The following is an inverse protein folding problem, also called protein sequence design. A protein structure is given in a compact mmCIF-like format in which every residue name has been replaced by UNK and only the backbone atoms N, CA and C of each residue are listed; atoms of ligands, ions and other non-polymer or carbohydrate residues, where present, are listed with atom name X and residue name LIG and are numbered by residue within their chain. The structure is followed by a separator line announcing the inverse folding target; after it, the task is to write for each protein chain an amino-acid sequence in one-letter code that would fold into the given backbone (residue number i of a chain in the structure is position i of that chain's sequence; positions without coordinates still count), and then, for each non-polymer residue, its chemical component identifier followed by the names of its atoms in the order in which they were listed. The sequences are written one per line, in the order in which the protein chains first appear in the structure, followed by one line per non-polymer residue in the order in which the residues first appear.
data_IF_360854344785
#
_entry.id   IF_360854344785
#
_cell.length_a   1.000
_cell.length_b   1.000
_cell.length_c   1.000
_cell.angle_alpha   90.00
_cell.angle_beta   90.00
_cell.angle_gamma   90.00
#
_symmetry.space_group_name_H-M   'P 1'
#
loop_
_entity.id
_entity.type
_entity.pdbx_description
1 polymer ?
#
# COMPACT_ATOMS: atom_id res chain seq x y z
N UNK A 1 -27.74 16.89 -40.04
CA UNK A 1 -28.38 15.80 -40.38
C UNK A 1 -28.17 15.01 -39.03
N UNK A 2 -28.75 14.45 -37.82
CA UNK A 2 -30.30 15.01 -37.11
C UNK A 2 -30.01 15.00 -35.25
N UNK A 3 -30.12 16.06 -35.30
CA UNK A 3 -31.34 16.53 -33.87
C UNK A 3 -31.06 15.97 -32.63
N UNK A 4 -31.22 17.30 -32.12
CA UNK A 4 -31.30 17.62 -30.38
C UNK A 4 -32.49 16.61 -29.97
N UNK A 5 -32.49 16.28 -28.81
CA UNK A 5 -33.57 15.61 -27.51
C UNK A 5 -33.46 16.45 -26.09
N UNK A 6 -34.26 17.33 -26.29
CA UNK A 6 -34.58 18.17 -24.92
C UNK A 6 -34.20 17.87 -23.72
N UNK A 7 -33.97 18.86 -23.00
CA UNK A 7 -34.12 18.80 -21.70
C UNK A 7 -35.32 18.37 -20.87
N UNK A 8 -35.54 17.88 -19.61
CA UNK A 8 -36.86 17.90 -18.68
C UNK A 8 -35.68 18.03 -17.01
N UNK A 9 -36.46 19.21 -16.60
CA UNK A 9 -35.72 19.34 -15.02
C UNK A 9 -36.04 18.29 -14.19
N UNK A 10 -34.96 17.67 -13.36
CA UNK A 10 -35.38 16.95 -12.28
C UNK A 10 -35.35 18.05 -10.30
N UNK A 11 -36.47 18.43 -9.56
CA UNK A 11 -36.23 19.49 -8.70
C UNK A 11 -35.29 18.67 -7.95
N UNK A 12 -33.92 19.65 -6.91
CA UNK A 12 -34.22 19.37 -5.44
C UNK A 12 -34.94 19.09 -4.61
N UNK A 13 -35.10 18.15 -4.22
CA UNK A 13 -35.42 17.82 -2.72
C UNK A 13 -34.14 17.47 -2.01
N UNK A 14 -34.24 18.51 -1.33
CA UNK A 14 -33.24 18.67 0.36
C UNK A 14 -33.80 17.36 1.16
N UNK A 15 -32.87 16.47 1.31
CA UNK A 15 -33.57 15.65 2.71
C UNK A 15 -32.13 15.81 4.10
N UNK A 16 -32.73 16.65 4.63
CA UNK A 16 -31.40 16.54 6.05
C UNK A 16 -31.96 15.55 6.59
N UNK A 17 -30.39 14.67 6.56
CA UNK A 17 -30.27 13.73 7.21
C UNK A 17 -29.76 14.11 8.43
N UNK A 18 -30.24 13.62 9.42
CA UNK A 18 -29.61 13.70 10.86
C UNK A 18 -28.08 12.81 11.42
N UNK A 19 -27.52 13.85 11.42
CA UNK A 19 -26.31 13.28 11.70
C UNK A 19 -26.01 12.42 13.42
N UNK A 20 -26.19 11.35 13.33
CA UNK A 20 -25.95 10.66 14.23
C UNK A 20 -24.70 10.78 14.89
N UNK A 21 -24.03 11.58 15.84
CA UNK A 21 -22.62 11.59 16.27
C UNK A 21 -22.60 10.18 16.91
N UNK A 22 -21.32 10.02 15.88
CA UNK A 22 -20.30 9.38 16.38
C UNK A 22 -19.67 10.07 17.54
N UNK A 23 -19.16 9.65 18.70
CA UNK A 23 -18.55 10.35 19.55
C UNK A 23 -17.27 9.96 19.06
N UNK A 24 -16.63 10.97 18.87
CA UNK A 24 -15.24 11.09 18.43
C UNK A 24 -14.67 10.55 19.77
N UNK A 25 -13.16 10.32 20.11
CA UNK A 25 -12.45 10.25 21.36
C UNK A 25 -11.73 11.55 21.50
N UNK A 26 -11.97 12.06 22.58
CA UNK A 26 -11.74 13.24 23.63
C UNK A 26 -10.49 13.68 22.57
N UNK A 27 -9.64 14.84 22.37
CA UNK A 27 -7.75 14.76 21.98
C UNK A 27 -7.84 14.49 23.48
N UNK A 28 -6.91 13.85 23.53
CA UNK A 28 -5.92 13.21 24.55
C UNK A 28 -4.78 14.95 25.08
N UNK A 29 -6.15 16.00 26.05
CA UNK A 29 -4.89 16.60 26.66
C UNK A 29 -3.59 16.56 27.06
N UNK A 30 -2.50 17.03 26.24
CA UNK A 30 -1.10 16.86 26.65
C UNK A 30 -1.13 17.43 27.93
N UNK A 31 -0.79 16.27 28.90
CA UNK A 31 -0.31 16.28 30.00
C UNK A 31 1.09 17.28 30.11
N UNK A 32 0.67 18.41 30.83
CA UNK A 32 2.03 19.40 31.30
C UNK A 32 3.03 18.70 32.02
N UNK A 33 4.19 17.73 30.92
CA UNK A 33 5.08 17.55 31.98
C UNK A 33 6.29 18.42 32.36
N UNK A 34 6.01 18.63 33.82
CA UNK A 34 6.92 19.52 34.24
C UNK A 34 8.45 19.26 34.43
N UNK A 35 9.09 18.39 33.35
CA UNK A 35 10.43 17.98 32.73
C UNK A 35 10.31 18.15 31.39
N UNK A 36 9.19 18.51 30.43
CA UNK A 36 9.57 19.23 29.26
C UNK A 36 8.40 20.51 28.94
N UNK A 37 8.51 21.82 29.90
CA UNK A 37 7.88 22.93 29.80
C UNK A 37 7.67 23.82 28.70
N UNK A 38 8.39 23.43 27.49
CA UNK A 38 8.12 24.03 26.51
C UNK A 38 7.94 22.59 25.26
N UNK A 39 8.00 21.50 25.35
CA UNK A 39 7.60 20.44 23.99
C UNK A 39 8.60 20.56 23.62
N UNK A 40 10.12 21.11 24.37
CA UNK A 40 11.56 21.45 23.60
C UNK A 40 12.13 19.82 23.29
N UNK A 41 11.97 19.26 24.44
CA UNK A 41 12.41 17.55 24.55
C UNK A 41 11.70 16.43 23.55
N UNK A 42 11.44 17.17 22.08
CA UNK A 42 10.93 16.38 20.92
C UNK A 42 12.11 15.75 20.64
N UNK A 43 12.47 13.83 20.66
CA UNK A 43 13.62 13.03 20.05
C UNK A 43 14.02 13.72 18.54
N UNK A 44 14.98 14.25 18.36
CA UNK A 44 15.51 14.43 17.02
C UNK A 44 15.09 14.17 16.18
N UNK A 45 13.69 14.75 15.34
CA UNK A 45 12.81 13.92 14.68
C UNK A 45 13.64 13.73 13.36
N UNK A 46 13.30 12.09 12.84
CA UNK A 46 13.71 11.65 11.99
C UNK A 46 13.82 12.68 10.52
N UNK A 47 15.00 12.67 10.01
CA UNK A 47 14.88 14.12 8.97
C UNK A 47 14.63 13.66 7.91
N UNK A 48 13.35 13.70 7.17
CA UNK A 48 13.14 13.56 5.82
C UNK A 48 12.91 14.86 4.79
N UNK A 49 13.97 14.82 4.18
CA UNK A 49 14.46 16.10 3.55
C UNK A 49 13.95 15.65 1.79
N UNK A 50 13.08 16.73 1.31
CA UNK A 50 12.36 17.13 -0.05
C UNK A 50 12.82 18.05 -0.37
N UNK A 51 13.47 17.82 -1.54
CA UNK A 51 13.70 19.21 -2.64
C UNK A 51 12.43 18.92 -3.34
N UNK A 52 12.11 20.03 -3.93
CA UNK A 52 11.25 19.98 -5.29
C UNK A 52 12.06 20.82 -6.51
N UNK A 53 12.16 19.76 -7.10
CA UNK A 53 12.93 20.69 -8.42
C UNK A 53 12.18 21.54 -9.44
N UNK A 54 12.80 22.37 -9.98
CA UNK A 54 11.73 23.52 -10.59
C UNK A 54 11.54 22.54 -12.11
N UNK A 55 10.77 22.94 -12.63
CA UNK A 55 10.24 22.21 -13.94
C UNK A 55 8.20 22.84 -13.97
N UNK A 56 7.63 21.53 -15.27
CA UNK A 56 6.32 22.09 -15.41
C UNK A 56 5.54 21.83 -14.75
N UNK A 57 4.91 22.49 -13.15
CA UNK A 57 4.07 22.31 -12.18
C UNK A 57 3.38 22.78 -12.64
N UNK A 58 2.51 23.48 -13.89
CA UNK A 58 1.71 24.17 -13.87
C UNK A 58 2.22 25.65 -12.77
N UNK A 59 0.47 25.81 -12.24
CA UNK A 59 0.69 27.31 -11.12
C UNK A 59 1.04 26.76 -10.38
N UNK A 60 1.44 25.75 -9.89
CA UNK A 60 2.39 25.41 -8.12
C UNK A 60 3.39 25.78 -8.51
N UNK A 61 3.44 26.28 -7.39
CA UNK A 61 4.86 26.92 -6.85
C UNK A 61 5.54 25.56 -5.98
N UNK A 62 6.89 25.75 -6.11
CA UNK A 62 7.17 24.33 -5.82
C UNK A 62 7.71 24.43 -4.35
N UNK A 63 7.73 25.75 -3.65
CA UNK A 63 7.58 25.65 -1.90
C UNK A 63 6.51 25.50 -1.34
N UNK A 64 5.48 25.53 -2.39
CA UNK A 64 4.38 25.02 -1.79
C UNK A 64 4.10 23.87 -2.09
N UNK A 65 4.37 23.01 -3.25
CA UNK A 65 4.37 21.81 -3.22
C UNK A 65 5.08 20.98 -2.19
N UNK A 66 6.20 21.41 -1.60
CA UNK A 66 7.19 21.03 -0.64
C UNK A 66 6.96 21.07 0.52
N UNK A 67 6.26 21.94 0.80
CA UNK A 67 5.17 21.73 2.39
C UNK A 67 3.57 20.89 2.20
N UNK A 68 3.44 20.85 1.03
CA UNK A 68 2.53 19.74 0.78
C UNK A 68 2.96 18.40 1.15
N UNK A 69 4.26 18.05 0.58
CA UNK A 69 5.05 16.41 0.43
C UNK A 69 5.31 16.73 1.58
N UNK A 70 5.98 17.42 2.63
CA UNK A 70 6.34 17.23 3.76
C UNK A 70 5.49 16.81 4.96
N UNK A 71 4.13 17.60 4.52
CA UNK A 71 2.90 17.08 5.26
C UNK A 71 2.41 15.45 5.00
N UNK A 72 2.63 15.37 4.04
CA UNK A 72 2.16 14.09 3.00
C UNK A 72 3.13 12.86 4.20
N UNK A 73 4.21 13.46 3.98
CA UNK A 73 5.85 11.84 4.72
C UNK A 73 5.60 12.16 6.10
N UNK A 74 5.18 13.71 7.03
CA UNK A 74 4.71 13.32 8.21
C UNK A 74 3.17 12.72 8.65
N UNK A 75 2.20 12.49 7.86
CA UNK A 75 1.49 11.65 8.31
C UNK A 75 1.31 9.97 8.04
N UNK A 76 2.05 10.01 7.09
CA UNK A 76 2.15 8.66 6.88
C UNK A 76 3.46 7.76 7.53
N UNK A 77 4.65 8.39 7.77
CA UNK A 77 6.26 7.81 8.28
C UNK A 77 6.06 7.89 9.83
N UNK A 78 4.92 8.83 10.42
CA UNK A 78 4.64 8.73 11.39
C UNK A 78 4.39 6.97 12.21
N UNK A 79 4.16 6.39 11.42
CA UNK A 79 3.16 5.24 11.55
C UNK A 79 4.15 4.41 10.91
N UNK A 80 5.67 4.12 10.32
CA UNK A 80 6.18 3.24 9.64
C UNK A 80 7.78 3.42 10.49
N UNK A 81 7.45 3.39 11.77
CA UNK A 81 9.02 3.72 12.76
C UNK A 81 9.85 2.62 12.42
N UNK A 82 10.77 2.86 12.32
CA UNK A 82 12.36 1.91 11.35
C UNK A 82 12.65 2.31 10.22
N UNK A 83 11.51 2.59 9.32
CA UNK A 83 12.14 3.59 7.84
C UNK A 83 13.16 4.23 7.98
N UNK A 84 14.18 4.61 7.17
CA UNK A 84 15.37 5.14 7.24
C UNK A 84 15.61 6.00 8.23
N UNK A 85 16.88 6.50 9.05
CA UNK A 85 16.82 7.75 9.88
C UNK A 85 17.16 8.97 9.07
N UNK A 86 17.45 8.77 7.73
CA UNK A 86 17.95 10.10 6.65
C UNK A 86 17.15 9.87 5.36
N UNK A 87 15.95 10.25 5.08
CA UNK A 87 15.49 10.36 3.86
C UNK A 87 15.64 11.72 2.87
N UNK A 88 16.34 11.33 2.17
CA UNK A 88 16.75 12.55 1.30
C UNK A 88 15.86 12.10 -0.08
N UNK A 89 14.89 12.69 -0.45
CA UNK A 89 13.86 13.22 -1.98
C UNK A 89 14.48 14.19 -2.62
N UNK A 90 14.39 13.97 -3.69
CA UNK A 90 14.33 14.80 -4.62
C UNK A 90 12.91 14.46 -6.00
N UNK A 91 11.91 15.86 -5.63
CA UNK A 91 10.87 15.29 -6.56
C UNK A 91 10.91 16.28 -7.62
N UNK A 92 10.34 15.42 -8.95
CA UNK A 92 10.30 16.07 -9.90
C UNK A 92 9.28 16.37 -11.01
N UNK A 93 8.99 17.10 -11.75
CA UNK A 93 7.59 16.87 -12.76
C UNK A 93 8.28 15.76 -13.88
N UNK A 94 7.03 14.85 -14.03
CA UNK A 94 6.94 14.38 -15.42
C UNK A 94 5.45 14.36 -16.06
N UNK A 95 5.41 13.55 -17.16
CA UNK A 95 3.90 14.02 -18.27
C UNK A 95 3.18 12.79 -18.40
N UNK A 96 3.32 11.75 -17.85
CA UNK A 96 3.28 10.08 -18.10
C UNK A 96 2.17 9.82 -16.56
N UNK A 97 2.93 8.88 -15.79
CA UNK A 97 2.79 8.21 -14.86
C UNK A 97 3.37 8.38 -13.75
N UNK A 98 3.10 8.73 -12.27
CA UNK A 98 3.89 8.68 -11.11
C UNK A 98 4.57 7.57 -10.92
N UNK A 99 6.22 7.58 -11.20
CA UNK A 99 7.04 6.59 -10.71
C UNK A 99 8.40 7.10 -9.40
N UNK A 100 8.38 5.95 -8.75
CA UNK A 100 9.88 5.93 -8.06
C UNK A 100 10.99 5.47 -9.53
N UNK A 101 12.08 6.45 -8.80
CA UNK A 101 13.16 5.55 -10.09
C UNK A 101 13.95 4.67 -9.16
N UNK A 102 14.38 3.45 -9.48
CA UNK A 102 15.48 2.26 -8.83
C UNK A 102 16.63 2.90 -8.73
N UNK A 103 17.44 3.70 -9.65
CA UNK A 103 18.60 4.63 -9.49
C UNK A 103 18.44 6.23 -8.11
N UNK A 104 19.74 6.00 -8.30
CA UNK A 104 19.48 7.36 -6.97
C UNK A 104 19.60 8.41 -7.58
N UNK A 105 19.60 9.82 -7.58
CA UNK A 105 20.64 10.72 -7.50
C UNK A 105 22.16 10.42 -7.13
N UNK A 106 22.89 11.55 -7.85
CA UNK A 106 24.25 11.67 -7.88
C UNK A 106 24.52 11.60 -6.09
N UNK A 107 23.69 12.66 -5.14
CA UNK A 107 23.80 12.41 -4.10
C UNK A 107 22.98 11.64 -2.75
N UNK A 108 22.82 10.11 -3.50
CA UNK A 108 22.10 8.98 -3.23
C UNK A 108 20.80 9.05 -2.77
N UNK A 109 20.09 10.99 -3.15
CA UNK A 109 18.71 10.89 -2.85
C UNK A 109 17.64 9.39 -4.24
N UNK A 110 16.17 9.67 -3.47
CA UNK A 110 15.49 8.73 -3.89
C UNK A 110 14.88 9.99 -5.20
N UNK A 111 14.26 9.62 -6.30
CA UNK A 111 13.85 10.45 -7.38
C UNK A 111 12.57 10.54 -6.99
N UNK A 112 11.86 10.94 -7.09
CA UNK A 112 10.36 10.61 -6.98
C UNK A 112 9.68 11.83 -8.49
N UNK A 113 9.04 11.40 -9.55
CA UNK A 113 8.39 12.13 -10.16
C UNK A 113 7.26 11.67 -10.49
N UNK A 114 6.42 12.89 -10.31
CA UNK A 114 4.41 13.29 -10.17
C UNK A 114 3.85 13.53 -11.14
N UNK A 115 3.22 13.54 -11.54
CA UNK A 115 2.21 14.04 -12.76
C UNK A 115 1.33 14.66 -12.22
N UNK A 116 0.93 15.07 -11.01
CA UNK A 116 0.09 16.11 -10.51
C UNK A 116 0.34 17.59 -11.34
N UNK A 117 -0.51 18.82 -10.91
CA UNK A 117 -0.63 20.15 -11.67
C UNK A 117 -1.12 20.77 -11.03
N UNK A 118 -0.61 22.15 -11.11
CA UNK A 118 -1.76 23.45 -10.73
C UNK A 118 -1.77 23.04 -8.47
N UNK A 119 -2.47 23.78 -8.65
CA UNK A 119 -3.42 23.48 -7.23
C UNK A 119 -4.17 22.06 -7.00
N UNK A 120 -3.72 21.35 -7.78
CA UNK A 120 -4.44 20.37 -7.08
C UNK A 120 -4.22 19.13 -6.19
N UNK A 121 -3.65 19.95 -5.02
CA UNK A 121 -2.69 19.52 -4.23
C UNK A 121 -3.48 17.70 -3.43
N UNK A 122 -4.60 17.58 -3.80
CA UNK A 122 -5.28 16.21 -3.30
C UNK A 122 -4.44 15.10 -4.68
N UNK A 123 -3.57 15.11 -5.87
CA UNK A 123 -3.39 14.56 -6.35
C UNK A 123 -1.69 14.34 -5.97
N UNK A 124 -1.41 15.66 -5.67
CA UNK A 124 0.24 15.19 -5.48
C UNK A 124 0.35 14.62 -3.77
N UNK A 125 -0.42 15.09 -2.95
CA UNK A 125 -0.99 13.77 -1.93
C UNK A 125 -0.91 12.47 -2.19
N UNK A 126 -1.70 11.99 -2.98
CA UNK A 126 -1.80 10.95 -3.72
C UNK A 126 -0.95 9.79 -4.48
N UNK A 127 -0.22 10.59 -5.11
CA UNK A 127 0.89 10.26 -6.19
C UNK A 127 2.08 10.19 -4.91
N UNK A 128 2.34 11.09 -4.21
CA UNK A 128 3.88 10.98 -3.93
C UNK A 128 3.77 9.80 -2.00
N UNK A 129 2.36 9.88 -1.87
CA UNK A 129 2.27 8.91 -0.85
C UNK A 129 2.20 7.29 -1.24
N UNK A 130 1.99 7.09 -2.72
CA UNK A 130 1.93 5.71 -3.38
C UNK A 130 3.56 5.79 -3.72
N UNK A 131 4.17 6.79 -4.06
CA UNK A 131 5.67 6.27 -4.39
C UNK A 131 6.75 6.51 -3.10
N UNK A 132 5.87 6.56 -1.82
CA UNK A 132 6.71 7.10 -0.95
C UNK A 132 6.34 5.58 -0.04
N UNK A 133 5.40 4.67 -0.74
CA UNK A 133 5.28 3.55 -0.28
C UNK A 133 6.15 2.75 -0.73
N UNK A 134 6.21 2.78 -2.08
CA UNK A 134 7.46 2.28 -2.81
C UNK A 134 8.57 1.82 -1.79
N UNK A 135 9.15 3.10 -1.60
CA UNK A 135 10.60 3.86 -1.26
C UNK A 135 10.45 3.15 0.30
N UNK A 136 9.32 2.91 1.34
CA UNK A 136 9.20 2.55 2.37
C UNK A 136 8.97 0.62 2.79
N UNK A 137 9.18 0.01 1.13
CA UNK A 137 8.71 -1.04 1.29
C UNK A 137 9.69 -1.77 0.70
N UNK A 138 10.60 -1.54 0.46
CA UNK A 138 12.02 -1.80 -0.33
C UNK A 138 12.01 -2.39 -1.75
N UNK A 139 11.29 -1.20 -2.14
CA UNK A 139 10.90 -1.58 -3.78
C UNK A 139 12.16 -1.85 -4.94
N UNK A 140 13.36 -1.52 -4.49
CA UNK A 140 14.71 -1.91 -5.14
C UNK A 140 15.17 -3.33 -4.60
N UNK A 141 14.52 -3.50 -3.64
CA UNK A 141 14.80 -5.13 -3.35
C UNK A 141 14.27 -6.32 -4.33
N UNK A 142 14.62 -6.48 -5.14
CA UNK A 142 13.88 -7.12 -6.44
C UNK A 142 15.15 -8.11 -6.95
N UNK A 143 15.26 -9.58 -7.26
CA UNK A 143 15.99 -10.00 -8.24
C UNK A 143 16.09 -10.12 -9.86
N UNK A 144 17.29 -9.76 -10.48
CA UNK A 144 17.39 -10.20 -11.17
C UNK A 144 17.67 -11.22 -12.38
N UNK A 145 16.22 -11.87 -12.77
CA UNK A 145 15.60 -13.07 -13.61
C UNK A 145 16.34 -13.49 -14.94
N UNK A 146 17.73 -13.73 -16.07
CA UNK A 146 17.06 -13.68 -17.09
C UNK A 146 17.67 -12.18 -17.36
N UNK A 147 16.63 -11.54 -18.93
CA UNK A 147 16.89 -10.36 -18.50
C UNK A 147 15.70 -9.61 -18.03
N UNK A 148 14.90 -9.96 -17.21
CA UNK A 148 14.45 -9.15 -16.52
C UNK A 148 13.96 -9.10 -15.29
N UNK A 149 13.87 -8.62 -14.29
CA UNK A 149 13.05 -8.17 -12.68
C UNK A 149 12.40 -9.12 -12.32
N UNK A 150 12.61 -9.27 -11.53
CA UNK A 150 11.27 -10.72 -10.71
C UNK A 150 10.30 -9.97 -10.14
N UNK A 151 8.64 -9.72 -10.81
CA UNK A 151 7.83 -8.99 -10.45
C UNK A 151 6.17 -9.49 -10.18
N UNK A 152 6.48 -11.30 -10.06
CA UNK A 152 5.10 -12.18 -9.68
C UNK A 152 4.87 -11.43 -8.52
N UNK A 153 5.05 -10.75 -7.58
CA UNK A 153 4.55 -10.45 -6.26
C UNK A 153 4.35 -8.92 -6.89
N UNK A 154 4.95 -8.47 -7.00
CA UNK A 154 4.67 -6.75 -7.20
C UNK A 154 3.53 -5.96 -7.12
N UNK A 155 2.35 -6.91 -7.87
CA UNK A 155 0.84 -6.30 -7.55
C UNK A 155 0.18 -6.34 -6.18
N UNK A 156 0.77 -6.60 -5.05
CA UNK A 156 0.15 -6.65 -3.76
C UNK A 156 1.26 -5.35 -3.38
N UNK A 157 2.36 -5.02 -4.05
CA UNK A 157 2.85 -4.07 -3.68
C UNK A 157 2.41 -2.81 -3.55
N UNK A 158 2.21 -2.60 -5.06
CA UNK A 158 0.84 -1.46 -5.48
C UNK A 158 -0.33 -1.57 -5.37
N UNK A 159 -0.96 -2.66 -4.67
CA UNK A 159 -2.29 -2.28 -3.67
C UNK A 159 -1.89 -1.80 -2.31
N UNK A 160 -1.09 -2.09 -1.37
CA UNK A 160 -0.16 -1.37 -0.27
C UNK A 160 -0.18 0.08 -0.52
N UNK A 161 0.43 0.22 -1.99
CA UNK A 161 0.80 1.70 -2.05
C UNK A 161 -0.23 2.41 -2.62
N UNK A 162 -1.14 1.73 -2.85
CA UNK A 162 -2.72 2.21 -3.20
C UNK A 162 -3.02 2.54 -2.13
N UNK A 163 -3.40 1.78 -1.12
CA UNK A 163 -3.93 1.55 0.36
C UNK A 163 -3.46 2.79 1.24
N UNK A 164 -2.07 2.95 0.67
CA UNK A 164 -1.29 4.09 1.51
C UNK A 164 -1.65 5.70 1.27
N UNK A 165 -1.75 5.33 -0.10
CA UNK A 165 -2.53 7.04 -0.97
C UNK A 165 -3.60 7.15 -0.17
N UNK A 166 -4.66 6.08 0.09
CA UNK A 166 -6.27 6.57 0.41
C UNK A 166 -5.63 6.67 2.12
N UNK A 167 -4.99 6.02 2.28
CA UNK A 167 -5.23 6.14 3.82
C UNK A 167 -4.64 7.28 4.43
N UNK A 168 -3.73 7.82 3.84
CA UNK A 168 -3.01 9.51 3.46
C UNK A 168 -3.57 10.68 3.16
N UNK A 169 -4.49 10.60 2.28
CA UNK A 169 -5.13 11.42 1.77
C UNK A 169 -6.59 11.65 2.46
N UNK A 170 -7.13 10.20 3.50
CA UNK A 170 -8.27 10.41 4.79
C UNK A 170 -7.30 11.22 6.29
N UNK A 171 -6.25 11.25 6.80
CA UNK A 171 -5.50 11.40 7.52
C UNK A 171 -5.20 12.91 7.39
N UNK A 172 -4.72 13.30 6.34
CA UNK A 172 -4.48 14.92 5.72
C UNK A 172 -5.90 15.63 5.62
N UNK A 173 -7.11 15.14 5.32
CA UNK A 173 -8.49 15.81 5.34
C UNK A 173 -8.31 15.83 7.21
N UNK A 174 -8.15 15.10 8.09
CA UNK A 174 -8.69 15.02 9.44
C UNK A 174 -7.83 16.10 9.99
N UNK A 175 -6.44 15.89 9.60
CA UNK A 175 -5.31 16.85 10.16
C UNK A 175 -5.37 18.29 9.81
N UNK A 176 -6.05 18.26 8.49
CA UNK A 176 -5.83 20.02 8.08
C UNK A 176 -7.50 20.88 8.16
N UNK A 177 -8.47 19.92 9.31
CA UNK A 177 -9.47 20.33 9.39
C UNK A 177 -8.88 21.94 10.92
N UNK A 178 -8.24 21.19 11.41
CA UNK A 178 -7.99 21.87 13.21
C UNK A 178 -6.48 22.09 12.72
N UNK A 179 -5.38 21.37 11.79
CA UNK A 179 -4.02 22.28 11.73
C UNK A 179 -3.49 22.19 10.13
N UNK A 180 -3.81 22.96 9.20
CA UNK A 180 -3.18 23.22 7.79
C UNK A 180 -1.93 23.40 8.29
N UNK A 181 -0.97 23.13 7.24
CA UNK A 181 0.36 23.74 7.41
C UNK A 181 0.04 25.42 7.01
N UNK A 182 -0.46 26.29 6.24
CA UNK A 182 -0.69 27.26 5.97
C UNK A 182 -2.27 27.91 6.51
N UNK A 183 -2.29 29.19 6.41
CA UNK A 183 -4.02 29.71 7.11
C UNK A 183 -4.12 29.23 5.80
N UNK A 184 -4.08 29.77 4.80
CA UNK A 184 -4.64 30.39 3.06
C UNK A 184 -5.08 28.51 2.32
N UNK A 185 -4.59 27.32 3.31
CA UNK A 185 -5.16 25.98 2.98
C UNK A 185 -6.03 25.55 4.09
N UNK A 186 -6.67 26.31 4.88
CA UNK A 186 -7.77 26.32 5.53
C UNK A 186 -9.05 26.16 4.86
N UNK A 187 -9.91 24.65 5.17
CA UNK A 187 -10.88 24.34 4.52
C UNK A 187 -10.48 23.21 3.48
N UNK A 188 -9.21 22.80 3.21
CA UNK A 188 -8.93 22.34 1.60
C UNK A 188 -8.78 21.23 2.43
N UNK A 189 -8.67 20.11 3.75
CA UNK A 189 -9.01 19.36 4.51
C UNK A 189 -10.05 18.13 3.50
N UNK A 190 -11.08 19.09 3.07
CA UNK A 190 -12.82 18.55 2.86
C UNK A 190 -11.83 18.01 1.14
N UNK A 191 -11.51 19.04 0.33
CA UNK A 191 -10.95 18.24 -0.70
C UNK A 191 -10.31 16.85 -0.96
N UNK A 192 -8.91 16.25 0.01
CA UNK A 192 -9.03 15.52 0.24
C UNK A 192 -9.46 14.56 0.48
N UNK A 193 -10.66 15.09 1.34
CA UNK A 193 -11.89 14.07 1.81
C UNK A 193 -12.46 13.74 0.53
N UNK A 194 -12.93 14.10 0.03
CA UNK A 194 -13.62 14.19 -0.98
C UNK A 194 -13.08 13.47 -2.63
N UNK A 195 -12.18 13.36 -2.48
CA UNK A 195 -11.19 12.82 -3.50
C UNK A 195 -11.18 11.06 -3.35
N UNK A 196 -10.52 11.30 -1.88
CA UNK A 196 -10.67 9.92 -1.24
C UNK A 196 -12.15 9.25 -1.52
N UNK A 197 -13.18 9.57 -1.11
CA UNK A 197 -14.33 8.95 -1.27
C UNK A 197 -15.21 8.99 -2.93
N UNK A 198 -14.10 9.70 -4.07
CA UNK A 198 -14.71 9.40 -5.27
C UNK A 198 -14.00 8.20 -5.08
N UNK A 199 -12.52 8.30 -5.41
CA UNK A 199 -12.17 6.86 -5.30
C UNK A 199 -12.92 5.55 -4.91
N UNK A 200 -12.85 5.95 -3.52
CA UNK A 200 -13.76 4.43 -2.53
C UNK A 200 -15.29 4.33 -3.20
N UNK A 201 -15.09 5.27 -3.89
CA UNK A 201 -16.95 4.99 -4.73
C UNK A 201 -17.42 4.22 -6.11
N UNK A 202 -16.10 4.26 -6.62
CA UNK A 202 -16.04 3.35 -8.20
C UNK A 202 -16.38 2.05 -7.47
N UNK A 203 -16.80 1.73 -8.65
CA UNK A 203 -17.91 0.30 -8.27
C UNK A 203 -16.93 -1.09 -8.39
N UNK A 204 -15.49 -0.78 -9.50
CA UNK A 204 -14.93 -2.22 -9.56
C UNK A 204 -13.84 -2.52 -8.12
N UNK A 205 -14.09 -1.15 -7.31
CA UNK A 205 -13.30 -1.38 -5.96
C UNK A 205 -13.29 -2.34 -5.41
N UNK A 206 -15.18 -2.51 -5.07
CA UNK A 206 -15.60 -3.57 -4.21
C UNK A 206 -15.98 -5.13 -4.63
N UNK A 207 -15.63 -6.14 -3.40
CA UNK A 207 -15.36 -7.56 -3.69
C UNK A 207 -17.52 -7.21 -3.82
N UNK A 208 -17.70 -8.80 -4.41
CA UNK A 208 -19.00 -8.58 -4.76
C UNK A 208 -19.17 -9.06 -3.22
N UNK A 209 -20.74 -8.93 -3.38
CA UNK A 209 -21.46 -9.42 -2.29
C UNK A 209 -20.99 -10.96 -1.23
N UNK A 210 -20.91 -11.17 -0.58
CA UNK A 210 -20.34 -12.07 0.37
C UNK A 210 -19.18 -13.19 -0.10
N UNK A 211 -18.37 -12.33 -1.45
CA UNK A 211 -17.06 -12.86 -1.89
C UNK A 211 -16.14 -12.36 -0.67
N UNK A 212 -15.02 -13.57 0.08
CA UNK A 212 -13.76 -13.16 0.58
C UNK A 212 -12.83 -12.54 -0.37
N UNK A 213 -12.22 -11.86 0.00
CA UNK A 213 -10.70 -11.42 -0.92
C UNK A 213 -9.79 -12.45 -1.15
N UNK A 214 -9.74 -13.53 -0.30
CA UNK A 214 -9.00 -15.06 -0.70
C UNK A 214 -10.16 -15.67 -1.51
N UNK A 215 -11.10 -15.76 -2.02
CA UNK A 215 -12.24 -15.78 -3.06
C UNK A 215 -11.52 -15.70 -4.50
N UNK A 216 -11.78 -13.90 -4.29
CA UNK A 216 -11.47 -13.11 -4.95
C UNK A 216 -10.31 -13.15 -5.91
N UNK A 217 -9.31 -13.46 -4.69
CA UNK A 217 -7.70 -13.55 -4.63
C UNK A 217 -7.32 -14.81 -5.68
N UNK A 218 -8.03 -16.06 -5.75
CA UNK A 218 -8.14 -17.50 -5.99
C UNK A 218 -8.37 -17.29 -7.48
N UNK A 219 -9.32 -16.95 -7.76
CA UNK A 219 -9.66 -16.03 -9.45
C UNK A 219 -8.89 -15.21 -10.18
N UNK A 220 -7.89 -14.42 -9.34
CA UNK A 220 -6.91 -13.80 -9.73
C UNK A 220 -5.83 -13.50 -9.55
N UNK A 221 -5.45 -14.47 -9.42
CA UNK A 221 -3.92 -14.48 -8.88
C UNK A 221 -3.01 -14.88 -9.93
N UNK A 222 -3.24 -15.76 -11.06
CA UNK A 222 -2.52 -16.13 -12.27
C UNK A 222 -2.17 -14.50 -13.08
N UNK A 223 -3.18 -13.45 -13.29
CA UNK A 223 -3.29 -12.61 -13.56
C UNK A 223 -2.24 -11.28 -13.22
N UNK A 224 -2.72 -11.03 -11.98
CA UNK A 224 -1.83 -10.41 -11.20
C UNK A 224 -0.30 -10.78 -11.33
N UNK A 225 0.09 -12.32 -11.18
CA UNK A 225 1.21 -12.47 -11.11
C UNK A 225 1.99 -11.98 -12.55
N UNK A 226 1.24 -12.36 -13.60
CA UNK A 226 1.82 -11.27 -14.82
C UNK A 226 1.78 -10.64 -14.98
N UNK A 227 1.10 -10.00 -14.60
CA UNK A 227 0.31 -8.32 -14.94
C UNK A 227 0.56 -7.49 -13.54
N UNK A 228 1.66 -6.96 -12.90
CA UNK A 228 1.64 -6.51 -11.74
C UNK A 228 1.09 -4.54 -11.96
N UNK A 229 0.66 -4.39 -12.77
CA UNK A 229 -0.06 -3.20 -13.31
C UNK A 229 -1.61 -3.37 -13.47
N UNK A 230 -1.85 -4.17 -13.00
CA UNK A 230 -3.94 -4.58 -13.48
C UNK A 230 -4.55 -3.40 -12.38
N UNK A 231 -3.99 -2.36 -12.62
CA UNK A 231 -4.74 -1.07 -11.26
C UNK A 231 -6.09 -1.48 -10.93
N UNK A 232 -6.96 -1.81 -11.56
CA UNK A 232 -8.56 -1.75 -11.27
C UNK A 232 -7.99 -2.99 -10.18
N UNK A 233 -7.78 -4.56 -10.38
CA UNK A 233 -7.92 -4.59 -9.49
C UNK A 233 -7.23 -4.67 -8.30
N UNK A 234 -5.63 -4.17 -8.61
CA UNK A 234 -5.14 -3.76 -7.14
C UNK A 234 -5.94 -2.28 -6.34
N UNK A 235 -6.80 -2.11 -7.20
CA UNK A 235 -7.77 -1.53 -6.11
C UNK A 235 -8.86 -1.87 -5.29
N UNK A 236 -8.91 -2.88 -6.00
CA UNK A 236 -9.70 -4.08 -5.14
C UNK A 236 -9.06 -4.28 -3.35
N UNK A 237 -7.88 -4.74 -3.99
CA UNK A 237 -7.02 -5.65 -2.61
C UNK A 237 -6.64 -4.14 -2.18
N UNK A 238 -6.64 -3.01 -2.34
CA UNK A 238 -5.95 -1.42 -1.36
C UNK A 238 -7.36 -1.33 -0.62
N UNK A 239 -8.70 -1.47 -0.84
CA UNK A 239 -9.94 -0.94 -0.80
C UNK A 239 -10.25 -1.67 0.79
N UNK A 240 -10.16 -3.20 0.19
CA UNK A 240 -9.81 -4.34 1.44
C UNK A 240 -9.13 -4.32 1.99
N UNK A 241 -8.20 -3.89 2.04
CA UNK A 241 -7.28 -4.13 3.50
C UNK A 241 -7.03 -2.31 4.10
N UNK A 242 -7.46 -1.32 3.49
CA UNK A 242 -7.84 0.03 4.01
C UNK A 242 -8.36 -0.15 5.41
N UNK A 243 -9.13 -0.77 5.76
CA UNK A 243 -9.60 -0.82 6.93
C UNK A 243 -8.64 -1.35 8.07
N UNK A 244 -8.16 -2.10 7.79
CA UNK A 244 -6.70 -2.65 8.65
C UNK A 244 -6.31 -1.38 9.38
N UNK A 245 -5.47 -0.57 8.23
CA UNK A 245 -4.82 0.83 8.77
C UNK A 245 -5.62 1.75 9.54
N UNK A 246 -6.66 1.97 9.06
CA UNK A 246 -7.62 2.71 9.75
C UNK A 246 -7.96 2.62 10.72
N UNK A 247 -8.08 1.60 11.37
CA UNK A 247 -8.49 0.43 12.55
C UNK A 247 -7.39 0.73 13.56
N UNK A 248 -6.17 0.68 12.91
CA UNK A 248 -4.28 0.35 13.29
C UNK A 248 -3.93 0.91 12.88
N UNK A 249 -3.13 2.22 12.48
CA UNK A 249 -2.49 2.93 11.66
C UNK A 249 -1.14 2.05 12.22
N UNK A 250 -0.80 2.18 13.61
CA UNK A 250 0.85 0.93 13.48
C UNK A 250 0.99 0.16 12.59
N UNK A 251 0.03 -0.68 12.09
CA UNK A 251 0.65 -1.87 11.27
C UNK A 251 1.45 -1.06 9.78
N UNK A 252 0.96 -0.07 9.20
CA UNK A 252 2.45 0.56 8.96
C UNK A 252 3.74 0.42 9.21
N UNK A 253 4.33 0.35 10.58
CA UNK A 253 5.73 -0.17 10.81
C UNK A 253 5.45 -1.82 9.74
N UNK A 254 5.28 -2.19 9.29
CA UNK A 254 5.34 -3.72 9.28
C UNK A 254 5.53 -3.63 7.63
N UNK A 255 5.02 -2.56 6.90
CA UNK A 255 5.48 -2.02 5.25
C UNK A 255 7.41 -1.95 5.22
N UNK A 256 7.69 -1.79 6.09
CA UNK A 256 9.38 -1.44 6.54
C UNK A 256 10.00 -2.91 6.33
N UNK A 257 9.25 -3.92 6.87
CA UNK A 257 9.64 -5.50 6.59
C UNK A 257 9.39 -6.06 5.26
N UNK A 258 8.85 -5.34 4.11
CA UNK A 258 8.15 -6.06 3.03
C UNK A 258 9.65 -5.91 2.19
N UNK A 259 9.36 -7.09 0.93
CA UNK A 259 10.74 -7.31 0.39
C UNK A 259 11.75 -7.56 0.88
N UNK A 260 11.92 -8.73 1.73
CA UNK A 260 13.00 -8.96 2.50
C UNK A 260 14.82 -9.15 1.76
N UNK A 261 14.38 -9.85 0.90
CA UNK A 261 15.64 -10.04 0.16
C UNK A 261 14.58 -10.40 -1.14
N UNK A 262 15.96 -10.39 -2.59
CA UNK A 262 16.24 -10.19 -3.50
C UNK A 262 15.24 -11.70 -4.41
N UNK A 263 15.22 -12.46 -3.50
CA UNK A 263 14.81 -13.69 -3.83
C UNK A 263 13.07 -13.82 -3.41
N UNK A 264 12.96 -12.72 -2.67
CA UNK A 264 11.18 -13.27 -2.23
C UNK A 264 10.15 -12.42 -3.22
N UNK A 265 10.81 -11.80 -4.10
CA UNK A 265 9.84 -11.45 -5.37
C UNK A 265 9.63 -12.62 -6.60
N UNK A 266 10.40 -13.55 -6.88
CA UNK A 266 10.38 -14.82 -7.18
C UNK A 266 9.19 -15.38 -6.62
N UNK A 267 9.13 -15.94 -5.30
CA UNK A 267 8.47 -16.96 -5.04
C UNK A 267 6.59 -17.20 -4.90
N UNK A 268 6.08 -17.97 -4.68
CA UNK A 268 4.44 -18.11 -4.60
C UNK A 268 4.17 -16.99 -3.60
N UNK A 269 2.53 -16.66 -3.74
CA UNK A 269 2.57 -15.25 -3.21
C UNK A 269 2.22 -16.18 -1.55
N UNK A 270 1.81 -17.09 -1.47
CA UNK A 270 1.95 -16.90 0.03
C UNK A 270 3.32 -17.39 0.72
N UNK A 271 4.52 -17.90 0.00
CA UNK A 271 5.42 -17.98 0.92
C UNK A 271 5.82 -16.55 0.64
N UNK A 272 5.83 -15.91 -0.14
CA UNK A 272 6.12 -14.30 -0.12
C UNK A 272 5.77 -13.48 0.97
N UNK A 273 4.38 -14.23 1.52
CA UNK A 273 3.53 -14.00 2.43
C UNK A 273 4.69 -14.01 3.99
N UNK A 274 4.73 -15.71 4.18
CA UNK A 274 5.66 -16.09 4.66
C UNK A 274 6.75 -15.14 5.04
N UNK A 275 7.88 -15.17 3.52
CA UNK A 275 9.14 -14.49 4.39
C UNK A 275 8.88 -12.79 5.14
N UNK A 276 7.74 -11.92 4.31
CA UNK A 276 7.28 -11.06 5.11
C UNK A 276 6.91 -11.19 6.67
N UNK A 277 5.60 -12.17 7.06
CA UNK A 277 5.00 -12.80 7.98
C UNK A 277 7.17 -12.56 8.96
N UNK A 278 7.70 -13.74 8.50
CA UNK A 278 8.86 -14.06 9.55
C UNK A 278 9.82 -12.98 9.94
N UNK A 279 10.03 -11.71 8.48
CA UNK A 279 10.96 -10.67 9.13
C UNK A 279 10.36 -9.74 9.74
N UNK A 280 8.97 -9.16 10.41
CA UNK A 280 8.04 -8.15 10.94
C UNK A 280 8.52 -8.71 12.35
N UNK A 281 8.66 -7.72 13.20
CA UNK A 281 8.69 -7.66 14.73
C UNK A 281 7.24 -8.13 15.02
N UNK A 282 6.79 -7.04 14.68
CA UNK A 282 4.72 -7.89 14.98
C UNK A 282 4.30 -8.25 13.66
N UNK A 283 3.68 -9.47 14.38
CA UNK A 283 3.27 -10.53 13.56
C UNK A 283 1.83 -10.11 13.21
N UNK A 284 1.15 -9.14 14.00
CA UNK A 284 -0.31 -8.43 13.81
C UNK A 284 -0.82 -8.14 12.23
N UNK A 285 -0.23 -7.66 11.70
CA UNK A 285 -0.57 -6.97 10.45
C UNK A 285 -0.29 -8.32 9.12
N UNK A 286 0.96 -8.94 9.05
CA UNK A 286 0.89 -9.97 8.20
C UNK A 286 0.37 -10.89 8.36
N UNK A 287 -0.35 -11.78 9.87
CA UNK A 287 -0.90 -12.82 9.76
C UNK A 287 -2.36 -12.27 9.65
N UNK A 288 -3.00 -11.16 9.86
CA UNK A 288 -4.23 -10.85 9.33
C UNK A 288 -4.54 -10.90 7.71
N UNK A 289 -3.26 -9.97 6.76
CA UNK A 289 -3.09 -10.44 5.24
C UNK A 289 -2.90 -11.60 5.05
N UNK A 290 -2.28 -12.69 5.58
CA UNK A 290 -2.69 -14.16 5.51
C UNK A 290 -3.36 -14.58 5.53
N UNK A 291 -4.38 -14.36 6.22
CA UNK A 291 -6.12 -14.92 6.77
C UNK A 291 -7.01 -14.41 5.80
N UNK A 292 -6.79 -13.18 5.41
CA UNK A 292 -7.54 -12.43 4.20
C UNK A 292 -7.66 -13.14 3.32
N UNK A 293 -6.44 -13.12 2.74
CA UNK A 293 -5.85 -14.14 1.47
C UNK A 293 -5.96 -15.80 1.77
N UNK A 294 -6.24 -16.07 2.64
CA UNK A 294 -6.70 -17.72 2.95
C UNK A 294 -5.62 -18.53 2.66
N UNK A 295 -4.53 -17.65 3.56
CA UNK A 295 -3.50 -18.22 4.02
C UNK A 295 -3.28 -19.17 5.52
N UNK A 296 -2.50 -19.80 6.04
CA UNK A 296 -2.72 -19.63 7.79
C UNK A 296 -1.00 -19.29 7.95
N UNK A 297 -1.00 -18.29 8.71
CA UNK A 297 0.44 -18.23 9.48
C UNK A 297 1.20 -18.93 10.29
N UNK A 298 0.47 -20.22 10.69
CA UNK A 298 0.97 -21.33 11.13
C UNK A 298 1.78 -21.91 10.31
N UNK A 299 1.21 -22.23 8.94
CA UNK A 299 1.73 -23.26 8.22
C UNK A 299 1.58 -22.51 6.93
N UNK A 300 3.07 -22.13 6.65
CA UNK A 300 3.04 -21.93 5.71
C UNK A 300 3.99 -22.25 4.14
N UNK A 301 3.11 -22.11 3.23
CA UNK A 301 3.04 -23.07 2.24
C UNK A 301 4.29 -24.08 1.58
N UNK A 302 5.36 -23.62 1.51
CA UNK A 302 6.51 -24.11 1.82
C UNK A 302 6.53 -25.32 2.44
N UNK A 303 6.14 -25.39 4.00
CA UNK A 303 5.74 -26.69 4.71
C UNK A 303 5.02 -27.35 4.27
N UNK A 304 3.87 -27.01 3.38
CA UNK A 304 3.10 -28.03 2.74
C UNK A 304 3.50 -29.20 1.57
N UNK A 305 4.85 -28.44 0.93
CA UNK A 305 5.14 -28.72 0.02
C UNK A 305 6.17 -30.47 0.38
N UNK A 306 6.55 -29.85 1.09
CA UNK A 306 7.91 -30.61 1.66
C UNK A 306 7.49 -31.46 2.45
N UNK A 307 6.21 -31.50 3.44
CA UNK A 307 5.64 -32.55 4.09
C UNK A 307 5.25 -33.44 2.89
N UNK A 308 3.55 -33.03 1.96
CA UNK A 308 3.72 -34.40 1.49
C UNK A 308 4.58 -34.69 0.64
N UNK A 309 5.85 -33.99 0.11
CA UNK A 309 6.70 -35.28 -0.16
C UNK A 309 7.62 -35.87 0.65
N UNK A 310 7.69 -35.42 2.03
CA UNK A 310 7.94 -36.69 3.01
C UNK A 310 6.99 -37.93 3.42
N UNK A 311 5.52 -37.33 3.45
CA UNK A 311 4.57 -38.29 3.20
C UNK A 311 4.37 -39.32 2.43
N UNK A 312 4.67 -38.83 1.05
CA UNK A 312 4.72 -39.70 -0.10
C UNK A 312 6.07 -40.78 -0.23
N UNK A 313 6.93 -40.34 0.30
CA UNK A 313 8.80 -40.98 0.46
C UNK A 313 8.56 -41.89 1.23
N UNK A 314 7.52 -41.61 2.87
CA UNK A 314 7.07 -43.30 3.60
C UNK A 314 6.17 -43.64 3.25
N UNK A 315 5.25 -43.15 2.40
CA UNK A 315 3.94 -44.30 1.74
C UNK A 315 5.13 -45.28 0.55
N UNK A 316 5.97 -44.73 -0.11
CA UNK A 316 6.25 -45.39 -1.21
C UNK A 316 7.37 -46.17 -0.34
N UNK A 317 7.87 -46.33 0.33
CA UNK A 317 9.13 -47.05 1.61
C UNK A 317 8.18 -48.71 1.59
N UNK A 318 6.42 -48.05 2.76
CA UNK A 318 5.72 -48.77 3.10
C UNK A 318 4.73 -49.93 2.16
N UNK A 319 4.84 -49.71 0.51
CA UNK A 319 4.64 -50.75 -0.09
C UNK A 319 5.40 -51.95 -0.53
N UNK A 320 5.25 -53.40 -0.38
CA UNK A 320 5.82 -54.49 -0.30
C UNK A 320 6.12 -54.72 -1.36
N UNK A 321 7.24 -54.58 -2.15
CA UNK A 321 7.25 -55.04 -3.59
C UNK A 321 6.92 -56.78 -3.91
N UNK A 322 5.94 -56.75 -4.65
CA UNK A 322 5.56 -58.16 -4.90
C UNK A 322 6.92 -58.64 -5.42
N UNK A 323 6.92 -59.61 -4.82
CA UNK A 323 7.94 -60.62 -5.31
C UNK A 323 7.31 -61.75 -6.76
N UNK A 324 7.80 -61.79 -7.89
CA UNK A 324 7.09 -62.15 -9.16
C UNK A 324 7.12 -63.99 -9.19
N UNK A 325 6.22 -64.28 -9.41
CA UNK A 325 5.91 -65.99 -9.92
C UNK A 325 6.65 -66.45 -11.09
N UNK A 326 6.97 -67.85 -10.77
CA UNK A 326 7.33 -68.66 -11.62
C UNK A 326 6.75 -68.76 -12.70
N UNK A 327 7.00 -68.82 -13.87
CA UNK A 327 6.64 -69.39 -15.12
C UNK A 327 6.84 -70.72 -14.98
N UNK A 328 6.05 -71.62 -15.79
CA UNK A 328 6.53 -73.07 -16.00
C UNK A 328 7.01 -73.32 -17.64
N UNK A 329 7.99 -74.23 -17.60
CA UNK A 329 8.44 -74.95 -18.87
C UNK A 329 7.75 -75.81 -19.45
N UNK A 330 7.51 -75.89 -20.91
CA UNK A 330 7.42 -77.12 -21.53
C UNK A 330 6.44 -76.67 -23.00
N UNK A 331 7.45 -77.32 -24.35
CA UNK A 331 7.12 -77.69 -25.50
C UNK A 331 6.10 -76.59 -26.52
#
# INVERSE_FOLDING_TARGET
MRKWGSRRGWRLILLMLAVSSVAMPKPVQAKFDPRDPLGVMRSKARAVSIEVAPGNWGRADPGDIRTLLESVAREFLQYAPGFRNDLVLRVVPRSDAPRVLYERGVGGEYIIQLTARDQRWFQYAYQFAHELCHIASNFDHKEVTGDGVAQGNQWFEEALCETASLFTLKRLAASWESNPPRRDWAGYGEAFAAYARTLLSEPHRQLEKNESLGDWYAEHADSLREDPYLREKNEVVATALLPLFEGQPQFWQAITHLNPSRASAGKTFGDYLADWYATCPDKALPAEVMRRFGFDPDRPPSARASANVKVQELVDVATPRDLGASGPIGE
#
